data_IF_343290996755
#
_entry.id   IF_343290996755
#
_cell.length_a   1.000
_cell.length_b   1.000
_cell.length_c   1.000
_cell.angle_alpha   90.00
_cell.angle_beta   90.00
_cell.angle_gamma   90.00
#
_symmetry.space_group_name_H-M   'P 1'
#
loop_
_entity.id
_entity.type
_entity.pdbx_description
1 polymer ?
#
# COMPACT_ATOMS: atom_id res chain seq x y z
N UNK A 1 10.07 17.24 2.31
CA UNK A 1 9.93 18.91 2.41
C UNK A 1 8.30 19.59 2.48
N UNK A 2 8.24 20.95 2.34
CA UNK A 2 6.98 21.00 1.99
C UNK A 2 6.64 21.45 0.56
N UNK A 3 5.89 20.70 0.19
CA UNK A 3 5.23 21.15 -1.28
C UNK A 3 5.28 22.94 -1.04
N UNK A 4 6.28 23.34 -2.59
CA UNK A 4 6.05 24.19 -2.84
C UNK A 4 4.46 25.01 -3.66
N UNK A 5 3.73 25.74 -3.05
CA UNK A 5 2.15 26.07 -3.54
C UNK A 5 3.11 26.53 -5.24
N UNK A 6 2.55 25.86 -6.28
CA UNK A 6 2.76 26.58 -7.35
C UNK A 6 2.26 28.21 -7.70
N UNK A 7 3.31 28.66 -8.58
CA UNK A 7 2.83 30.31 -9.19
C UNK A 7 0.81 30.33 -9.44
N UNK A 8 0.55 31.35 -8.70
CA UNK A 8 -0.73 31.58 -8.88
C UNK A 8 -1.72 31.39 -9.96
N UNK A 9 -0.72 31.78 -11.12
CA UNK A 9 -1.03 31.46 -12.69
C UNK A 9 -1.36 30.13 -13.57
N UNK A 10 -0.53 29.16 -12.44
CA UNK A 10 -0.23 28.09 -13.16
C UNK A 10 -1.12 26.82 -13.33
N UNK A 11 -1.49 26.21 -13.99
CA UNK A 11 -2.80 25.21 -14.46
C UNK A 11 -1.97 23.54 -14.39
N UNK A 12 -2.90 23.23 -13.71
CA UNK A 12 -2.47 21.75 -13.45
C UNK A 12 -2.72 21.02 -14.76
N UNK A 13 -2.13 20.15 -14.96
CA UNK A 13 -2.57 19.82 -16.57
C UNK A 13 -2.56 17.72 -15.91
N UNK A 14 -1.75 17.16 -15.10
CA UNK A 14 -1.84 15.44 -14.89
C UNK A 14 -1.19 15.40 -13.35
N UNK A 15 -2.00 14.58 -13.08
CA UNK A 15 -1.25 14.02 -11.97
C UNK A 15 -1.34 12.56 -11.71
N UNK A 16 0.28 12.09 -11.10
CA UNK A 16 0.39 10.55 -11.09
C UNK A 16 0.57 10.20 -9.92
N UNK A 17 -0.51 9.19 -9.46
CA UNK A 17 -0.36 8.73 -8.27
C UNK A 17 -0.41 7.53 -7.60
N UNK A 18 0.94 6.97 -6.65
CA UNK A 18 1.40 5.28 -6.68
C UNK A 18 0.50 5.31 -5.49
N UNK A 19 0.14 4.93 -4.55
CA UNK A 19 -0.69 4.52 -3.33
C UNK A 19 -0.87 3.06 -2.66
N UNK A 20 -0.75 2.41 -1.43
CA UNK A 20 -0.23 1.75 -0.68
C UNK A 20 -1.56 1.29 -0.58
N UNK A 21 -2.36 -0.17 -0.36
CA UNK A 21 -3.45 -0.54 -0.14
C UNK A 21 -3.88 -0.37 1.38
N UNK A 22 -5.29 0.33 1.63
CA UNK A 22 -5.19 0.50 3.25
C UNK A 22 -4.94 -0.80 4.07
N UNK A 23 -5.18 -0.64 5.03
CA UNK A 23 -5.53 -2.04 5.81
C UNK A 23 -6.25 -3.55 5.69
N UNK A 24 -5.34 -4.34 6.33
CA UNK A 24 -5.40 -5.69 6.01
C UNK A 24 -5.53 -6.32 6.89
N UNK A 25 -6.20 -7.98 6.89
CA UNK A 25 -5.53 -9.17 7.63
C UNK A 25 -4.16 -9.30 7.38
N UNK A 26 -3.63 -10.08 8.24
CA UNK A 26 -2.41 -10.58 8.18
C UNK A 26 -2.27 -11.28 6.95
N UNK A 27 -1.16 -11.98 5.94
CA UNK A 27 -1.04 -12.32 5.38
C UNK A 27 -0.93 -13.76 5.66
N UNK A 28 -0.65 -14.36 7.11
CA UNK A 28 -0.68 -15.68 7.58
C UNK A 28 -1.42 -15.32 8.94
N UNK A 29 -2.04 -16.16 9.59
CA UNK A 29 -2.60 -16.11 11.13
C UNK A 29 -1.29 -16.16 11.98
N UNK A 30 -1.31 -15.16 12.93
CA UNK A 30 -0.61 -15.42 14.10
C UNK A 30 -0.56 -16.52 14.83
N UNK A 31 -2.21 -16.99 15.50
CA UNK A 31 -2.23 -18.34 15.75
C UNK A 31 -2.25 -19.78 15.21
N UNK A 32 -1.61 -19.31 13.92
CA UNK A 32 -1.60 -20.71 12.94
C UNK A 32 -1.28 -21.65 13.51
N UNK A 33 -2.01 -22.59 13.42
CA UNK A 33 -1.58 -24.37 14.47
C UNK A 33 -1.72 -24.13 15.80
N UNK A 34 -2.63 -23.11 16.36
CA UNK A 34 -2.23 -23.08 17.42
C UNK A 34 -4.64 -23.23 18.15
N UNK A 35 -4.64 -24.26 19.31
CA UNK A 35 -6.21 -23.34 19.98
C UNK A 35 -6.54 -22.28 19.76
N UNK A 36 -6.42 -21.19 19.34
CA UNK A 36 -7.10 -19.96 18.93
C UNK A 36 -6.95 -19.49 17.58
N UNK A 37 -6.51 -20.69 16.49
CA UNK A 37 -6.30 -20.53 14.67
C UNK A 37 -7.94 -20.17 14.69
N UNK A 38 -8.95 -20.95 14.77
CA UNK A 38 -10.51 -20.46 14.93
C UNK A 38 -11.06 -19.12 14.98
N UNK A 39 -11.05 -18.77 16.33
CA UNK A 39 -10.76 -17.78 16.97
C UNK A 39 -10.34 -16.63 16.18
N UNK A 40 -8.85 -16.52 16.04
CA UNK A 40 -8.78 -15.53 15.67
C UNK A 40 -9.03 -15.62 13.54
N UNK A 41 -9.65 -16.45 13.36
CA UNK A 41 -10.16 -16.07 11.81
C UNK A 41 -11.40 -15.78 11.89
N UNK A 42 -12.28 -16.04 12.67
CA UNK A 42 -13.49 -15.73 12.44
C UNK A 42 -13.49 -14.52 13.13
N UNK A 43 -12.51 -13.72 13.69
CA UNK A 43 -12.13 -12.58 14.25
C UNK A 43 -11.69 -11.51 13.17
N UNK A 44 -11.02 -12.11 12.22
CA UNK A 44 -10.59 -11.08 11.08
C UNK A 44 -11.68 -11.13 10.20
N UNK A 45 -12.50 -12.52 9.97
CA UNK A 45 -13.92 -12.63 9.35
C UNK A 45 -14.87 -11.69 9.68
N UNK A 46 -14.94 -10.93 10.87
CA UNK A 46 -15.67 -10.21 10.93
C UNK A 46 -15.24 -8.65 11.12
N UNK A 47 -13.70 -8.30 10.57
CA UNK A 47 -13.50 -7.06 9.84
C UNK A 47 -13.90 -6.49 8.29
N UNK A 48 -14.29 -7.59 7.93
CA UNK A 48 -14.22 -7.78 5.90
C UNK A 48 -15.41 -6.63 6.07
N UNK A 49 -15.03 -5.92 4.93
CA UNK A 49 -16.60 -5.29 3.80
C UNK A 49 -17.55 -6.63 3.56
N UNK A 50 -19.11 -5.94 3.63
CA UNK A 50 -20.13 -6.95 3.57
C UNK A 50 -19.80 -7.77 2.33
N UNK A 51 -20.76 -8.53 1.71
CA UNK A 51 -20.81 -8.93 0.43
C UNK A 51 -21.32 -8.45 -0.35
N UNK A 52 -22.27 -7.32 0.09
CA UNK A 52 -23.49 -6.88 -0.36
C UNK A 52 -22.40 -5.29 -0.82
N UNK A 53 -21.82 -4.72 0.13
CA UNK A 53 -21.22 -3.67 -0.31
C UNK A 53 -20.00 -4.00 -1.51
N UNK A 54 -19.17 -5.41 -1.21
CA UNK A 54 -18.53 -6.03 -1.87
C UNK A 54 -18.81 -6.18 -3.42
N UNK A 55 -20.31 -7.05 -3.73
CA UNK A 55 -20.89 -6.91 -5.11
C UNK A 55 -21.39 -4.98 -5.76
N UNK A 56 -21.54 -4.44 -4.66
CA UNK A 56 -21.93 -3.25 -5.70
C UNK A 56 -20.88 -2.39 -5.51
N UNK A 57 -19.48 -2.76 -5.22
CA UNK A 57 -18.22 -2.42 -5.39
C UNK A 57 -17.50 -2.60 -6.71
N UNK A 58 -17.78 -3.94 -7.00
CA UNK A 58 -17.11 -4.72 -7.95
C UNK A 58 -18.04 -4.53 -9.75
N UNK A 59 -19.12 -3.99 -9.08
CA UNK A 59 -20.51 -3.57 -10.32
C UNK A 59 -20.62 -2.01 -10.70
N UNK A 60 -20.13 -1.03 -9.62
CA UNK A 60 -19.47 0.24 -9.53
C UNK A 60 -18.50 0.65 -10.25
N UNK A 61 -17.41 -0.41 -10.00
CA UNK A 61 -15.88 0.18 -10.03
C UNK A 61 -15.15 -1.54 -10.98
N UNK A 62 -15.88 -1.82 -11.87
CA UNK A 62 -15.59 -3.41 -12.39
C UNK A 62 -14.33 -3.54 -12.73
N UNK A 63 -13.58 -4.96 -11.97
CA UNK A 63 -11.89 -5.00 -12.62
C UNK A 63 -11.46 -5.71 -14.10
N UNK A 64 -11.43 -4.94 -14.57
CA UNK A 64 -11.02 -5.85 -16.35
C UNK A 64 -9.50 -5.97 -15.96
N UNK A 65 -9.55 -7.52 -15.40
CA UNK A 65 -8.19 -8.05 -15.10
C UNK A 65 -7.91 -8.84 -16.63
N UNK A 66 -6.71 -8.46 -17.23
CA UNK A 66 -6.25 -9.07 -18.31
C UNK A 66 -5.04 -10.59 -17.58
N UNK A 67 -5.30 -10.70 -16.27
CA UNK A 67 -4.15 -11.43 -15.41
C UNK A 67 -4.63 -13.04 -15.55
N UNK A 68 -3.91 -14.24 -16.09
CA UNK A 68 -4.16 -15.08 -16.01
C UNK A 68 -4.44 -16.27 -15.46
N UNK A 69 -4.45 -15.48 -14.01
CA UNK A 69 -4.80 -15.86 -12.73
C UNK A 69 -5.87 -15.47 -12.10
N UNK A 70 -6.60 -15.94 -10.87
CA UNK A 70 -7.45 -15.31 -10.12
C UNK A 70 -6.37 -14.79 -9.08
N UNK A 71 -7.22 -12.91 -8.88
CA UNK A 71 -6.49 -12.80 -7.59
C UNK A 71 -6.11 -12.98 -6.73
N UNK A 72 -4.81 -12.61 -6.32
CA UNK A 72 -3.91 -13.19 -4.67
C UNK A 72 -4.92 -12.93 -3.94
N UNK A 73 -5.39 -13.55 -2.99
CA UNK A 73 -5.75 -13.46 -1.25
C UNK A 73 -7.16 -14.07 -1.40
N UNK A 74 -7.92 -14.18 -2.82
CA UNK A 74 -9.65 -15.01 -2.36
C UNK A 74 -9.46 -15.97 -1.75
N UNK A 75 -8.43 -17.38 -1.99
CA UNK A 75 -8.45 -18.13 -1.13
C UNK A 75 -8.00 -18.77 0.33
N UNK A 76 -7.02 -17.40 0.38
CA UNK A 76 -6.96 -17.21 2.13
C UNK A 76 -7.93 -16.31 2.87
N UNK A 77 -9.06 -16.44 2.24
CA UNK A 77 -10.23 -15.51 3.11
C UNK A 77 -10.03 -16.05 4.67
N UNK A 78 -10.37 -15.21 5.60
CA UNK A 78 -9.65 -13.91 6.05
C UNK A 78 -8.84 -13.08 5.86
N UNK A 79 -7.60 -13.88 5.44
CA UNK A 79 -6.08 -13.34 5.57
C UNK A 79 -6.05 -13.00 4.30
N UNK A 80 -4.69 -11.75 3.91
CA UNK A 80 -4.65 -11.10 3.16
C UNK A 80 -5.50 -9.98 2.98
N UNK A 81 -6.99 -10.36 2.95
CA UNK A 81 -7.78 -9.60 2.39
C UNK A 81 -8.21 -7.99 3.00
N UNK A 82 -8.82 -6.93 2.34
CA UNK A 82 -8.44 -5.19 2.55
C UNK A 82 -10.11 -5.61 3.74
N UNK A 83 -9.51 -4.60 4.76
CA UNK A 83 -10.62 -4.96 5.55
C UNK A 83 -11.32 -3.42 5.36
N UNK A 84 -12.48 -3.33 6.29
CA UNK A 84 -13.46 -2.38 5.72
C UNK A 84 -13.01 -0.84 6.21
N UNK A 85 -11.56 -1.08 7.62
CA UNK A 85 -11.00 0.32 7.52
C UNK A 85 -9.74 0.49 6.89
N UNK A 86 -9.81 -0.54 6.08
CA UNK A 86 -8.54 -0.03 4.76
C UNK A 86 -9.29 0.35 3.84
N UNK A 87 -10.78 -0.12 3.65
CA UNK A 87 -11.38 0.39 2.42
C UNK A 87 -11.65 2.22 2.94
N UNK A 88 -12.05 2.16 4.12
CA UNK A 88 -12.46 3.23 4.45
C UNK A 88 -11.40 4.79 4.42
N UNK A 89 -9.83 4.13 4.73
CA UNK A 89 -8.79 4.64 4.42
C UNK A 89 -8.22 5.29 2.94
N UNK A 90 -8.96 4.46 2.03
CA UNK A 90 -8.40 4.98 0.68
C UNK A 90 -9.91 5.10 0.31
N UNK A 91 -11.03 5.57 0.41
CA UNK A 91 -11.76 6.28 0.31
C UNK A 91 -11.73 7.64 0.94
N UNK A 92 -11.11 7.79 1.78
CA UNK A 92 -10.76 9.19 2.60
C UNK A 92 -9.48 9.74 1.91
N UNK A 93 -8.17 8.79 1.06
CA UNK A 93 -7.45 9.16 0.48
C UNK A 93 -7.92 9.86 -1.07
N UNK A 94 -9.14 9.45 -1.38
CA UNK A 94 -9.85 9.58 -2.94
C UNK A 94 -10.53 10.73 -2.41
N UNK A 95 -11.74 11.04 -1.55
CA UNK A 95 -11.75 12.60 -1.02
C UNK A 95 -11.11 13.53 -0.68
N UNK A 96 -9.92 13.75 -0.41
CA UNK A 96 -9.02 14.22 -0.30
C UNK A 96 -8.52 15.10 -1.38
N UNK A 97 -7.89 13.84 -2.15
CA UNK A 97 -8.05 14.32 -3.79
C UNK A 97 -9.04 15.17 -4.77
N UNK A 98 -10.39 14.73 -4.29
CA UNK A 98 -10.78 15.61 -4.91
C UNK A 98 -11.41 17.13 -4.14
N UNK A 99 -10.86 16.78 -2.95
CA UNK A 99 -10.87 18.13 -2.21
C UNK A 99 -10.22 18.92 -2.95
N UNK A 100 -8.75 18.81 -3.27
CA UNK A 100 -7.66 19.33 -3.78
C UNK A 100 -7.85 19.71 -5.54
N UNK A 101 -8.45 18.88 -6.20
CA UNK A 101 -8.49 19.09 -7.53
C UNK A 101 -10.01 19.24 -8.18
N UNK A 102 -11.12 19.96 -7.00
CA UNK A 102 -12.57 19.73 -7.53
C UNK A 102 -12.92 18.57 -8.12
N UNK A 103 -14.18 18.81 -8.54
CA UNK A 103 -14.64 16.87 -9.25
C UNK A 103 -14.18 16.80 -10.45
N UNK A 104 -13.77 16.02 -10.69
CA UNK A 104 -12.76 14.88 -11.77
C UNK A 104 -13.24 14.07 -13.33
N UNK A 105 -13.30 14.25 -14.21
CA UNK A 105 -14.27 13.84 -15.12
C UNK A 105 -13.81 12.41 -15.40
N UNK A 106 -14.79 11.15 -15.20
CA UNK A 106 -14.80 9.43 -14.97
C UNK A 106 -13.36 9.36 -16.35
N UNK A 107 -13.90 9.66 -17.65
CA UNK A 107 -13.19 9.49 -18.38
C UNK A 107 -11.47 10.28 -18.70
N UNK A 108 -11.04 10.94 -17.41
CA UNK A 108 -10.06 11.48 -17.61
C UNK A 108 -8.94 10.69 -16.56
N UNK A 109 -9.61 9.64 -15.96
CA UNK A 109 -9.09 9.11 -15.07
C UNK A 109 -8.70 7.55 -15.41
N UNK A 110 -7.20 6.86 -15.49
CA UNK A 110 -6.92 5.69 -15.63
C UNK A 110 -6.38 5.09 -14.39
N UNK A 111 -6.61 4.05 -14.22
CA UNK A 111 -6.46 3.00 -12.69
C UNK A 111 -6.14 1.80 -13.12
N UNK A 112 -4.53 1.50 -12.44
CA UNK A 112 -4.09 -0.08 -12.58
C UNK A 112 -4.16 -0.23 -10.89
N UNK A 113 -4.30 -1.78 -10.79
CA UNK A 113 -4.03 -2.33 -9.80
C UNK A 113 -3.14 -3.51 -9.89
N UNK A 114 -2.36 -3.75 -9.37
CA UNK A 114 -1.33 -5.20 -8.68
C UNK A 114 -2.63 -6.67 -8.90
N UNK A 115 -2.04 -7.94 -9.22
CA UNK A 115 -3.75 -8.74 -9.38
C UNK A 115 -3.66 -9.52 -7.80
N UNK A 116 -3.64 -8.52 -7.31
CA UNK A 116 -3.96 -8.54 -5.17
C UNK A 116 -5.68 -8.46 -5.55
N UNK A 117 -6.53 -8.79 -4.66
CA UNK A 117 -7.76 -8.78 -4.29
C UNK A 117 -7.75 -7.52 -3.41
N UNK A 118 -7.05 -7.20 -2.64
CA UNK A 118 -6.85 -6.53 -1.53
C UNK A 118 -6.47 -4.74 -2.40
N UNK A 119 -5.57 -4.59 -3.57
CA UNK A 119 -5.20 -3.48 -3.78
C UNK A 119 -6.42 -2.94 -5.26
N UNK A 120 -6.95 -4.22 -5.43
CA UNK A 120 -8.25 -4.04 -6.31
C UNK A 120 -9.10 -3.49 -5.51
N UNK A 121 -9.66 -3.93 -4.55
CA UNK A 121 -10.52 -3.11 -3.52
C UNK A 121 -10.32 -1.56 -2.96
N UNK A 122 -8.74 -1.74 -2.87
CA UNK A 122 -8.36 -0.34 -2.34
C UNK A 122 -8.42 0.76 -3.62
N UNK A 123 -8.32 0.34 -4.69
CA UNK A 123 -8.46 1.71 -6.18
C UNK A 123 -10.47 1.26 -5.72
N UNK A 124 -11.08 0.53 -6.21
CA UNK A 124 -12.28 0.90 -6.00
C UNK A 124 -12.38 1.52 -4.64
N UNK A 125 -12.15 1.42 -3.46
CA UNK A 125 -12.90 2.53 -2.61
C UNK A 125 -12.11 3.97 -2.65
N UNK A 126 -11.15 3.93 -3.36
CA UNK A 126 -10.25 5.30 -3.77
C UNK A 126 -11.16 5.89 -5.17
N UNK A 127 -11.52 4.98 -5.90
CA UNK A 127 -12.51 6.04 -6.81
C UNK A 127 -14.27 6.51 -6.29
N UNK A 128 -14.54 5.24 -5.38
CA UNK A 128 -15.80 5.82 -4.98
C UNK A 128 -15.76 6.62 -3.79
N UNK A 129 -14.35 7.58 -3.03
CA UNK A 129 -14.09 8.93 -2.72
C UNK A 129 -13.75 10.01 -3.90
N UNK A 130 -13.12 9.90 -4.80
CA UNK A 130 -12.42 10.65 -5.86
C UNK A 130 -14.07 10.95 -6.56
N UNK A 131 -14.69 10.12 -7.47
CA UNK A 131 -15.85 10.52 -7.71
C UNK A 131 -17.25 10.37 -7.77
N UNK A 132 -17.84 10.81 -5.97
CA UNK A 132 -18.64 10.79 -5.26
C UNK A 132 -19.47 12.11 -5.86
N UNK A 133 -20.42 12.27 -5.61
CA UNK A 133 -20.94 13.94 -5.67
C UNK A 133 -20.83 14.34 -4.51
N UNK A 134 -20.83 15.77 -4.33
CA UNK A 134 -20.97 16.56 -3.17
C UNK A 134 -21.50 16.03 -2.03
N UNK A 135 -22.73 16.01 -2.22
CA UNK A 135 -24.09 15.64 -1.18
C UNK A 135 -23.58 13.92 -0.60
N UNK A 136 -22.98 13.41 -1.11
CA UNK A 136 -22.48 11.78 -0.47
C UNK A 136 -21.41 11.83 0.04
N UNK A 137 -21.23 13.18 0.87
CA UNK A 137 -19.88 13.29 2.17
C UNK A 137 -19.69 12.54 3.30
N UNK A 138 -21.09 11.78 3.35
CA UNK A 138 -21.28 11.09 4.30
C UNK A 138 -20.31 9.95 5.27
N UNK A 139 -20.15 9.84 6.36
CA UNK A 139 -18.95 9.20 7.03
C UNK A 139 -19.02 7.56 6.77
N UNK A 140 -20.07 7.29 6.03
CA UNK A 140 -19.95 5.70 5.52
C UNK A 140 -20.28 5.95 3.98
N UNK A 141 -20.16 4.75 3.25
CA UNK A 141 -19.89 4.26 2.19
C UNK A 141 -20.92 3.43 2.77
N UNK A 142 -22.50 3.15 1.67
CA UNK A 142 -23.42 2.18 1.34
C UNK A 142 -23.72 1.87 -0.02
N UNK A 143 -24.37 1.17 -0.47
CA UNK A 143 -24.43 0.28 -1.55
C UNK A 143 -25.37 1.51 -2.42
N UNK A 144 -26.25 1.97 -1.64
CA UNK A 144 -27.60 3.34 -1.98
C UNK A 144 -26.35 4.42 -2.72
N UNK A 145 -25.56 4.39 -1.71
CA UNK A 145 -24.55 5.56 -1.49
C UNK A 145 -23.76 5.91 -3.31
N UNK A 146 -23.46 4.62 -3.54
CA UNK A 146 -22.47 4.19 -5.08
C UNK A 146 -23.54 4.75 -6.19
N UNK A 147 -24.52 4.26 -6.57
CA UNK A 147 -25.42 4.63 -7.45
C UNK A 147 -25.62 5.44 -8.22
N UNK A 148 -25.11 6.75 -7.34
CA UNK A 148 -25.06 8.16 -7.88
C UNK A 148 -23.68 8.73 -7.91
N UNK A 149 -22.76 7.77 -7.25
CA UNK A 149 -20.83 7.65 -8.34
C UNK A 149 -21.27 7.79 -9.40
N UNK A 150 -19.83 8.30 -10.50
CA UNK A 150 -19.67 7.75 -11.54
C UNK A 150 -18.75 6.62 -11.52
N UNK A 151 -18.16 6.11 -12.60
CA UNK A 151 -18.43 4.95 -12.94
C UNK A 151 -16.34 5.27 -14.18
N UNK A 152 -15.94 4.74 -13.08
CA UNK A 152 -14.50 4.43 -14.06
C UNK A 152 -14.06 2.39 -13.53
N UNK A 153 -13.56 2.27 -15.18
CA UNK A 153 -12.78 0.99 -14.56
C UNK A 153 -11.45 0.50 -13.96
N UNK A 154 -11.20 -0.43 -13.23
CA UNK A 154 -10.11 -0.68 -12.86
C UNK A 154 -9.15 -1.39 -13.45
N UNK A 155 -8.07 -1.13 -14.02
CA UNK A 155 -7.24 -2.35 -14.55
C UNK A 155 -6.09 -3.50 -14.10
N UNK A 156 -6.26 -4.27 -14.14
CA UNK A 156 -4.84 -5.02 -13.92
C UNK A 156 -4.78 -6.27 -15.26
N UNK A 157 -3.07 -5.76 -15.19
CA UNK A 157 -2.24 -6.29 -16.36
C UNK A 157 -2.01 -7.98 -16.04
N UNK A 158 -1.19 -8.95 -17.33
CA UNK A 158 -0.47 -9.83 -16.55
C UNK A 158 0.58 -9.76 -16.01
N UNK A 159 1.39 -10.57 -15.31
CA UNK A 159 2.63 -10.23 -14.65
C UNK A 159 3.31 -9.80 -15.50
N UNK A 160 3.31 -10.23 -15.96
CA UNK A 160 5.14 -9.70 -17.13
C UNK A 160 4.75 -8.24 -17.42
N UNK A 161 3.54 -7.57 -17.74
CA UNK A 161 3.31 -6.65 -18.11
C UNK A 161 3.48 -5.36 -16.94
N UNK A 162 2.70 -6.21 -15.50
CA UNK A 162 2.32 -5.24 -14.49
C UNK A 162 3.66 -4.62 -13.76
N UNK A 163 3.62 -3.07 -14.15
CA UNK A 163 4.46 -2.02 -13.97
C UNK A 163 4.51 -2.18 -12.14
N UNK A 164 3.16 -2.18 -11.52
CA UNK A 164 2.35 -2.35 -10.15
C UNK A 164 3.45 -2.92 -9.52
N UNK A 165 3.31 -4.44 -9.60
CA UNK A 165 4.20 -5.79 -8.77
C UNK A 165 4.79 -6.09 -9.61
N UNK A 166 6.23 -5.17 -9.99
CA UNK A 166 7.20 -5.47 -10.27
C UNK A 166 7.99 -6.13 -9.50
N UNK A 167 8.15 -6.43 -8.72
CA UNK A 167 8.83 -7.37 -7.25
C UNK A 167 8.18 -8.84 -7.69
N UNK A 168 7.30 -9.06 -7.88
CA UNK A 168 6.76 -10.73 -8.16
C UNK A 168 7.36 -11.14 -9.32
N UNK A 169 6.98 -9.86 -10.52
CA UNK A 169 7.90 -10.54 -12.02
C UNK A 169 8.70 -11.04 -11.81
N UNK A 170 9.91 -9.83 -11.14
CA UNK A 170 11.65 -10.00 -10.87
C UNK A 170 12.00 -11.11 -10.09
N UNK A 171 11.11 -11.65 -9.24
CA UNK A 171 10.92 -12.32 -7.62
C UNK A 171 12.28 -13.20 -7.84
N UNK A 172 12.64 -13.79 -8.55
CA UNK A 172 13.56 -14.98 -8.46
C UNK A 172 15.08 -14.42 -8.39
N UNK A 173 15.50 -13.21 -9.61
CA UNK A 173 16.55 -12.21 -9.30
C UNK A 173 17.20 -11.35 -8.26
N UNK A 174 15.65 -11.11 -7.91
CA UNK A 174 15.75 -10.30 -6.33
C UNK A 174 15.89 -11.18 -5.31
N UNK A 175 15.17 -12.04 -5.50
CA UNK A 175 15.35 -13.24 -3.92
C UNK A 175 17.14 -13.73 -4.12
N UNK A 176 17.45 -14.02 -5.05
CA UNK A 176 19.22 -14.57 -5.14
C UNK A 176 19.91 -13.27 -4.89
N UNK A 177 19.55 -12.02 -4.64
CA UNK A 177 20.47 -10.43 -4.70
C UNK A 177 20.39 -10.37 -2.95
N UNK A 178 18.94 -10.56 -2.39
CA UNK A 178 18.46 -9.99 -1.02
C UNK A 178 19.57 -11.28 -0.43
N UNK A 179 19.56 -12.34 -0.71
CA UNK A 179 20.07 -13.91 0.25
C UNK A 179 21.62 -12.97 -0.11
N UNK A 180 22.60 -12.58 -0.98
CA UNK A 180 23.99 -12.40 -1.51
C UNK A 180 23.87 -11.16 -0.17
N UNK A 181 23.33 -10.12 0.03
CA UNK A 181 23.26 -8.72 1.03
C UNK A 181 22.87 -9.63 2.68
N UNK A 182 21.69 -10.76 2.60
CA UNK A 182 21.71 -11.04 3.99
C UNK A 182 22.80 -12.05 4.23
N UNK A 183 23.98 -12.36 3.75
CA UNK A 183 25.42 -13.08 3.84
C UNK A 183 26.31 -12.07 4.01
N UNK A 184 26.18 -11.05 4.09
CA UNK A 184 27.22 -10.00 4.71
C UNK A 184 27.62 -10.09 5.95
N UNK A 185 28.43 -9.73 6.38
CA UNK A 185 29.42 -10.29 7.92
C UNK A 185 28.11 -8.90 8.82
N UNK A 186 27.92 -8.04 8.46
CA UNK A 186 27.68 -6.56 9.05
C UNK A 186 26.26 -6.75 8.83
N UNK A 187 25.57 -7.45 8.19
CA UNK A 187 24.10 -7.53 8.51
C UNK A 187 23.61 -8.82 9.15
N UNK A 188 24.56 -9.86 8.71
CA UNK A 188 23.97 -10.92 10.01
C UNK A 188 24.56 -11.25 11.34
N UNK A 189 25.45 -9.94 11.30
CA UNK A 189 26.02 -9.52 12.93
C UNK A 189 24.89 -8.68 13.47
N UNK A 190 24.17 -7.55 12.54
CA UNK A 190 23.27 -6.98 13.41
C UNK A 190 21.46 -8.41 13.67
N UNK A 191 21.50 -8.81 13.28
CA UNK A 191 20.62 -10.04 13.10
C UNK A 191 20.96 -10.69 14.29
N UNK A 192 21.84 -11.18 14.85
CA UNK A 192 22.09 -11.98 15.78
C UNK A 192 23.03 -11.19 17.11
N UNK A 193 22.85 -9.93 17.06
CA UNK A 193 23.37 -9.12 18.04
C UNK A 193 22.16 -8.43 19.06
N UNK A 194 21.80 -6.94 18.40
CA UNK A 194 20.95 -5.98 18.97
C UNK A 194 19.41 -6.46 19.22
N UNK A 195 18.89 -7.60 18.15
CA UNK A 195 17.46 -8.16 18.51
C UNK A 195 17.31 -9.34 18.55
N UNK A 196 18.05 -10.00 19.43
CA UNK A 196 17.87 -11.23 19.11
C UNK A 196 17.21 -11.49 20.52
N UNK A 197 16.52 -10.43 21.65
CA UNK A 197 15.36 -10.82 22.23
C UNK A 197 13.86 -10.53 21.71
N UNK A 198 14.10 -9.41 20.88
CA UNK A 198 13.16 -9.67 19.62
C UNK A 198 12.84 -10.73 18.76
N UNK A 199 13.41 -10.92 18.58
CA UNK A 199 13.38 -12.05 17.61
C UNK A 199 12.87 -13.32 18.19
N UNK A 200 13.76 -13.53 18.99
CA UNK A 200 13.61 -15.00 20.11
C UNK A 200 11.93 -14.64 20.61
N UNK A 201 11.25 -13.62 20.53
CA UNK A 201 9.99 -13.44 21.08
C UNK A 201 8.77 -13.54 19.91
N UNK A 202 9.30 -12.97 18.58
CA UNK A 202 8.50 -12.95 17.47
C UNK A 202 8.48 -14.76 16.89
N UNK A 203 9.60 -15.54 17.35
CA UNK A 203 9.86 -17.10 16.82
C UNK A 203 9.11 -17.75 17.82
N UNK A 204 8.20 -17.23 18.95
CA UNK A 204 7.08 -18.18 19.28
C UNK A 204 5.98 -18.21 19.12
N UNK A 205 5.49 -17.29 18.35
CA UNK A 205 4.38 -17.20 17.18
C UNK A 205 3.89 -18.78 17.01
N UNK A 206 2.73 -19.02 16.74
CA UNK A 206 2.52 -20.59 16.48
C UNK A 206 2.73 -20.95 14.80
N UNK A 207 2.45 -19.68 14.43
CA UNK A 207 2.92 -19.44 12.77
C UNK A 207 4.32 -20.18 12.44
N UNK A 208 4.95 -20.04 13.62
CA UNK A 208 6.58 -20.13 13.22
C UNK A 208 6.91 -21.98 13.74
N UNK A 209 5.57 -22.51 14.22
CA UNK A 209 6.11 -23.71 15.20
C UNK A 209 5.70 -24.99 14.38
N UNK A 210 4.93 -24.89 12.97
CA UNK A 210 4.73 -25.93 12.28
C UNK A 210 6.21 -26.76 11.45
N UNK A 211 5.88 -27.63 11.45
CA UNK A 211 6.45 -28.64 10.56
C UNK A 211 7.86 -27.95 9.25
N UNK A 212 8.91 -28.75 9.66
CA UNK A 212 9.66 -28.25 8.39
C UNK A 212 8.96 -28.78 7.04
N UNK A 213 9.00 -28.00 6.22
CA UNK A 213 8.43 -28.04 4.99
C UNK A 213 6.98 -27.75 4.81
N UNK A 214 6.37 -27.24 6.07
CA UNK A 214 4.97 -26.07 6.02
C UNK A 214 5.81 -24.93 5.38
N UNK A 215 4.81 -24.17 4.38
CA UNK A 215 4.89 -22.77 4.16
C UNK A 215 5.27 -21.73 5.25
N UNK A 216 4.92 -21.77 6.22
CA UNK A 216 5.29 -20.75 7.12
C UNK A 216 6.05 -21.58 8.22
N UNK A 217 7.02 -22.66 7.94
CA UNK A 217 7.71 -23.54 9.26
C UNK A 217 9.01 -22.53 9.48
N UNK A 218 9.42 -21.91 8.84
CA UNK A 218 10.60 -20.92 9.13
C UNK A 218 9.97 -19.18 9.83
N UNK A 219 10.99 -19.19 10.18
CA UNK A 219 11.20 -17.48 11.19
C UNK A 219 11.00 -16.69 10.23
N UNK A 220 10.45 -15.56 9.89
CA UNK A 220 10.59 -14.72 9.04
C UNK A 220 9.87 -13.29 9.97
N UNK A 221 10.93 -12.49 9.27
CA UNK A 221 10.83 -10.86 10.05
C UNK A 221 9.77 -10.26 9.79
N UNK A 222 9.51 -10.53 8.33
CA UNK A 222 8.16 -10.12 7.42
C UNK A 222 7.13 -10.56 8.08
N UNK A 223 6.56 -11.66 8.54
CA UNK A 223 5.26 -12.25 8.61
C UNK A 223 5.02 -11.96 10.62
N UNK A 224 6.23 -11.93 11.07
CA UNK A 224 6.24 -11.61 12.56
C UNK A 224 5.75 -9.96 12.83
N UNK A 225 6.43 -9.32 11.92
CA UNK A 225 5.92 -7.85 12.11
C UNK A 225 4.68 -7.64 11.07
N UNK A 226 3.83 -8.50 10.12
CA UNK A 226 2.58 -8.04 9.12
C UNK A 226 1.70 -8.81 10.42
N UNK A 227 1.68 -9.55 11.57
CA UNK A 227 1.29 -9.68 12.83
C UNK A 227 0.73 -8.86 13.61
N UNK A 228 2.06 -8.14 13.97
CA UNK A 228 1.75 -7.46 15.14
C UNK A 228 1.40 -5.72 14.46
N UNK A 229 1.62 -5.61 13.04
CA UNK A 229 0.96 -4.12 12.13
C UNK A 229 -0.38 -4.40 12.48
N UNK A 230 -0.94 -5.60 11.86
CA UNK A 230 -2.04 -5.81 11.18
C UNK A 230 -2.91 -5.38 12.68
N UNK A 231 -2.69 -6.14 13.69
CA UNK A 231 -3.46 -6.09 14.83
C UNK A 231 -3.18 -4.54 15.49
N UNK A 232 -2.20 -3.44 15.59
CA UNK A 232 -1.81 -2.56 16.15
C UNK A 232 -2.90 -1.60 15.20
N UNK A 233 -3.30 -1.70 13.83
CA UNK A 233 -4.13 -1.29 13.07
C UNK A 233 -5.56 -1.68 13.40
N UNK A 234 -6.28 -2.77 13.93
CA UNK A 234 -7.28 -3.25 14.21
C UNK A 234 -7.33 -3.49 15.56
N UNK A 235 -7.23 -2.19 16.86
CA UNK A 235 -7.25 -2.26 18.21
C UNK A 235 -8.52 -2.79 18.78
N UNK A 236 -9.77 -2.65 18.21
CA UNK A 236 -10.82 -3.25 18.17
C UNK A 236 -10.83 -4.79 18.47
N UNK A 237 -9.75 -6.15 17.43
CA UNK A 237 -9.90 -6.97 17.71
C UNK A 237 -9.25 -7.39 19.07
N UNK A 238 -9.31 -8.27 19.54
CA UNK A 238 -8.89 -8.90 20.79
C UNK A 238 -7.52 -10.08 20.03
N UNK A 239 -6.22 -9.52 19.96
CA UNK A 239 -5.24 -10.75 19.64
C UNK A 239 -5.48 -11.66 20.58
N UNK A 240 -4.69 -12.77 19.72
CA UNK A 240 -4.43 -14.26 20.50
C UNK A 240 -3.57 -14.20 21.84
N UNK A 241 -3.65 -14.87 22.43
CA UNK A 241 -2.63 -15.08 23.74
C UNK A 241 -1.29 -14.96 23.47
N UNK A 242 -0.72 -15.43 22.29
CA UNK A 242 0.79 -15.28 21.42
C UNK A 242 1.20 -14.24 21.21
N UNK A 243 0.31 -13.59 20.22
CA UNK A 243 0.42 -12.18 19.32
C UNK A 243 0.33 -11.17 20.55
N UNK A 244 -0.39 -11.06 21.70
CA UNK A 244 -0.99 -9.95 23.07
C UNK A 244 0.46 -10.05 23.53
N UNK A 245 0.94 -11.21 24.23
CA UNK A 245 2.43 -11.62 24.78
C UNK A 245 3.66 -10.87 23.91
N UNK A 246 3.25 -10.89 22.82
CA UNK A 246 4.34 -10.29 22.24
C UNK A 246 4.30 -8.54 21.51
N UNK A 247 3.47 -8.07 21.33
CA UNK A 247 2.75 -6.95 21.14
C UNK A 247 3.54 -5.55 21.18
N UNK A 248 4.64 -5.66 22.73
CA UNK A 248 5.61 -4.49 22.93
C UNK A 248 6.82 -4.42 21.88
N UNK A 249 7.13 -5.41 21.37
CA UNK A 249 8.10 -5.84 20.56
C UNK A 249 7.91 -4.68 18.82
N UNK A 250 6.64 -4.50 18.81
CA UNK A 250 5.92 -4.19 17.43
C UNK A 250 6.78 -3.06 16.99
N UNK A 251 7.33 -1.98 18.21
CA UNK A 251 8.49 -1.15 17.67
C UNK A 251 9.93 -1.64 17.11
N UNK A 252 10.02 -2.31 17.58
CA UNK A 252 11.94 -2.94 17.24
C UNK A 252 11.45 -3.85 16.04
N UNK A 253 10.38 -4.52 15.84
CA UNK A 253 10.38 -5.35 14.81
C UNK A 253 9.76 -4.38 13.43
N UNK A 254 9.20 -3.38 13.46
CA UNK A 254 9.02 -2.47 12.66
C UNK A 254 10.49 -1.90 12.08
N UNK A 255 11.33 -1.24 13.38
CA UNK A 255 12.54 -0.35 12.93
C UNK A 255 13.34 -1.52 12.22
N UNK A 256 13.70 -2.70 12.68
CA UNK A 256 14.31 -3.40 11.95
C UNK A 256 13.97 -4.22 10.66
N UNK A 257 12.73 -3.95 10.23
CA UNK A 257 12.19 -4.10 9.00
C UNK A 257 12.49 -3.29 7.94
N UNK A 258 12.07 -2.21 8.47
CA UNK A 258 12.69 -0.89 7.78
C UNK A 258 14.24 -0.90 7.53
N UNK A 259 15.19 -1.13 8.47
CA UNK A 259 17.21 -1.10 8.09
C UNK A 259 16.57 -2.16 7.38
N UNK A 260 16.01 -3.50 7.10
CA UNK A 260 16.42 -4.30 6.34
C UNK A 260 16.17 -4.12 4.72
N UNK A 261 15.06 -3.82 4.71
CA UNK A 261 14.59 -2.82 3.57
C UNK A 261 15.59 -1.64 3.20
N UNK A 262 15.70 -0.83 3.99
CA UNK A 262 17.18 0.43 3.78
C UNK A 262 18.42 -0.19 2.98
N UNK A 263 18.53 -1.39 3.37
CA UNK A 263 19.80 -2.40 3.07
C UNK A 263 19.44 -2.99 1.31
N UNK A 264 18.52 -3.38 1.58
CA UNK A 264 18.15 -4.35 0.00
C UNK A 264 17.70 -3.11 -1.24
N UNK A 265 17.66 -1.50 -0.72
CA UNK A 265 17.49 -0.95 -1.12
C UNK A 265 18.72 0.07 -1.81
N UNK A 266 19.52 -0.16 -1.03
CA UNK A 266 20.93 0.08 -1.63
C UNK A 266 21.24 -0.45 -2.61
N UNK A 267 21.38 -1.66 -2.84
CA UNK A 267 21.63 -2.57 -4.37
C UNK A 267 20.49 -1.45 -5.30
N UNK A 268 20.98 -0.55 -6.29
CA UNK A 268 20.53 -0.20 -7.67
C UNK A 268 20.28 -1.12 -8.11
N UNK A 269 20.33 -1.86 -8.73
CA UNK A 269 19.47 -3.10 -9.19
C UNK A 269 18.43 -3.84 -8.76
N UNK A 270 18.11 -4.26 -7.50
CA UNK A 270 17.23 -4.49 -6.77
C UNK A 270 16.46 -2.99 -7.12
N UNK A 271 16.73 -1.38 -6.51
CA UNK A 271 15.69 -0.71 -7.26
C UNK A 271 15.21 -0.61 -8.06
N UNK A 272 16.08 -0.74 -9.15
CA UNK A 272 15.77 -0.65 -10.59
C UNK A 272 14.67 -2.20 -10.82
N UNK A 273 15.19 -3.51 -10.35
CA UNK A 273 14.16 -4.44 -10.84
C UNK A 273 12.69 -4.17 -10.19
N UNK A 274 12.41 -3.48 -9.12
CA UNK A 274 11.40 -3.14 -8.39
C UNK A 274 10.85 -1.76 -9.11
N UNK A 275 11.65 -0.63 -9.22
CA UNK A 275 10.78 0.47 -9.12
C UNK A 275 11.42 0.94 -10.69
N UNK A 276 12.22 0.79 -11.13
CA UNK A 276 12.48 1.09 -12.50
C UNK A 276 11.12 1.13 -13.53
N UNK A 277 10.70 0.13 -13.41
CA UNK A 277 9.90 0.07 -15.13
C UNK A 277 8.53 0.75 -14.20
N UNK A 278 7.85 0.72 -12.96
CA UNK A 278 6.69 2.10 -12.82
C UNK A 278 7.68 3.33 -12.49
N UNK A 279 8.58 3.64 -12.31
CA UNK A 279 8.94 5.27 -12.41
C UNK A 279 9.56 5.52 -14.00
N UNK A 280 9.83 4.36 -14.57
CA UNK A 280 9.83 4.38 -16.24
C UNK A 280 8.55 4.87 -16.63
N UNK A 281 7.45 4.06 -16.46
CA UNK A 281 5.70 4.31 -17.20
C UNK A 281 5.28 5.58 -16.49
N UNK A 282 5.61 5.43 -14.89
CA UNK A 282 5.05 6.90 -14.58
C UNK A 282 5.74 8.36 -15.24
N UNK A 283 7.57 8.16 -15.31
CA UNK A 283 7.92 9.27 -16.33
C UNK A 283 7.79 8.96 -17.69
N UNK A 284 7.07 8.39 -18.21
CA UNK A 284 7.05 7.87 -19.96
C UNK A 284 5.39 8.80 -19.94
N UNK A 285 4.49 8.39 -18.80
CA UNK A 285 3.17 9.21 -18.87
C UNK A 285 3.24 10.65 -18.68
N UNK A 286 4.58 11.01 -17.67
CA UNK A 286 4.69 12.46 -17.26
C UNK A 286 5.45 12.88 -18.33
N UNK A 287 6.91 12.24 -19.38
CA UNK A 287 6.98 12.55 -20.58
C UNK A 287 6.06 13.03 -22.01
N UNK A 288 5.61 12.39 -21.63
CA UNK A 288 4.21 13.02 -22.78
C UNK A 288 4.24 14.63 -22.40
N UNK A 289 4.35 15.20 -21.18
CA UNK A 289 4.40 16.41 -21.42
C UNK A 289 5.66 16.72 -19.79
N UNK A 290 6.21 16.14 -19.19
CA UNK A 290 8.51 16.34 -19.37
C UNK A 290 8.14 17.06 -17.78
N UNK A 291 8.82 16.29 -16.71
CA UNK A 291 9.90 15.85 -16.56
C UNK A 291 10.29 15.21 -15.66
N UNK A 292 11.59 14.58 -14.82
CA UNK A 292 11.60 13.85 -13.82
C UNK A 292 12.13 14.32 -12.55
N UNK A 293 11.99 13.74 -11.29
CA UNK A 293 12.40 13.72 -9.96
C UNK A 293 12.77 12.89 -9.21
N UNK A 294 14.27 12.61 -8.23
CA UNK A 294 14.25 11.64 -7.37
C UNK A 294 14.23 12.49 -6.00
N UNK A 295 13.14 11.85 -5.28
CA UNK A 295 13.23 11.95 -3.58
C UNK A 295 12.64 10.61 -2.69
N UNK A 296 13.44 10.67 -1.34
CA UNK A 296 13.01 9.82 -0.18
C UNK A 296 13.19 10.61 1.39
N UNK A 297 11.79 10.51 1.92
CA UNK A 297 12.16 11.14 3.13
C UNK A 297 12.12 10.38 4.27
N UNK A 298 12.49 9.08 4.51
CA UNK A 298 13.05 8.71 5.59
C UNK A 298 12.26 7.99 6.52
N UNK A 299 11.05 7.51 5.71
CA UNK A 299 10.44 6.09 6.76
C UNK A 299 9.43 5.18 6.27
N UNK A 300 9.03 4.15 6.99
CA UNK A 300 8.25 3.28 6.82
C UNK A 300 6.81 4.31 5.81
N UNK A 301 6.01 3.35 5.09
CA UNK A 301 5.02 3.97 4.30
C UNK A 301 3.97 3.40 5.17
N UNK A 302 2.78 3.97 6.14
CA UNK A 302 1.55 3.41 6.81
C UNK A 302 0.89 2.80 5.28
N UNK A 303 -0.27 2.24 6.00
CA UNK A 303 -1.27 1.86 5.15
C UNK A 303 -2.18 3.27 4.13
N UNK A 304 -2.61 2.96 3.35
CA UNK A 304 -2.70 4.04 2.24
C UNK A 304 -1.82 5.36 2.08
N UNK A 305 -0.56 5.26 2.38
CA UNK A 305 0.18 6.30 1.94
C UNK A 305 0.30 6.49 0.32
N UNK A 306 1.03 7.58 0.00
CA UNK A 306 1.24 7.72 -1.34
C UNK A 306 2.43 8.82 -1.91
N UNK A 307 2.70 8.79 -3.20
CA UNK A 307 3.49 8.93 -3.89
C UNK A 307 2.87 9.44 -4.99
N UNK A 308 3.03 11.11 -4.86
CA UNK A 308 2.19 11.79 -6.19
C UNK A 308 3.37 12.85 -7.27
N UNK A 309 2.63 13.07 -8.21
CA UNK A 309 3.76 13.74 -8.72
C UNK A 309 2.78 14.57 -9.86
N UNK A 310 2.54 16.00 -9.15
CA UNK A 310 1.64 16.88 -10.03
C UNK A 310 2.41 17.62 -11.03
N UNK A 311 1.79 18.17 -12.29
CA UNK A 311 2.72 18.56 -13.58
C UNK A 311 1.66 19.70 -13.70
N UNK A 312 2.20 20.93 -13.55
CA UNK A 312 2.08 22.23 -13.74
C UNK A 312 2.74 22.95 -15.09
N UNK A 313 1.77 23.61 -15.38
CA UNK A 313 1.77 24.29 -17.07
C UNK A 313 2.11 25.71 -16.22
N UNK A 314 3.12 26.62 -16.16
CA UNK A 314 3.30 27.91 -16.16
C UNK A 314 2.94 28.80 -17.22
N UNK A 315 2.93 29.93 -16.85
CA UNK A 315 2.56 31.14 -17.89
C UNK A 315 3.70 30.94 -19.21
N UNK A 316 3.02 31.64 -20.39
CA UNK A 316 3.75 31.55 -21.53
C UNK A 316 5.06 32.22 -21.94
N UNK A 317 5.31 33.36 -20.70
CA UNK A 317 6.39 34.20 -20.20
C UNK A 317 7.67 33.85 -19.16
N UNK A 318 7.23 32.26 -18.51
CA UNK A 318 8.33 31.53 -17.95
C UNK A 318 9.05 31.09 -18.78
N UNK A 319 10.47 31.04 -18.28
CA UNK A 319 11.66 30.50 -18.79
C UNK A 319 11.51 29.16 -18.82
N UNK A 320 10.91 28.38 -17.82
CA UNK A 320 10.36 26.93 -17.96
C UNK A 320 9.07 26.96 -17.91
N UNK A 321 8.35 26.67 -18.93
CA UNK A 321 6.56 26.70 -18.94
C UNK A 321 6.42 25.36 -18.01
N UNK A 322 6.65 24.62 -17.70
CA UNK A 322 6.19 23.55 -16.73
C UNK A 322 7.17 23.32 -16.09
N UNK A 323 6.34 23.17 -14.48
CA UNK A 323 6.63 22.82 -13.05
C UNK A 323 6.14 21.28 -12.78
N UNK A 324 7.03 20.72 -12.13
CA UNK A 324 6.79 19.31 -11.74
C UNK A 324 6.95 19.65 -10.08
N UNK A 325 5.71 19.16 -9.30
CA UNK A 325 5.83 18.82 -7.89
C UNK A 325 5.78 17.06 -7.55
N UNK A 326 6.47 16.87 -6.33
CA UNK A 326 6.53 16.03 -5.68
C UNK A 326 5.87 16.00 -4.50
N UNK A 327 4.80 15.37 -3.69
CA UNK A 327 4.56 15.04 -2.55
C UNK A 327 4.04 13.68 -2.32
N UNK A 328 5.10 12.87 -0.99
CA UNK A 328 5.01 12.17 -0.20
C UNK A 328 4.25 12.66 0.90
N UNK A 329 3.05 12.00 0.76
CA UNK A 329 1.84 13.07 1.53
C UNK A 329 1.82 11.46 2.52
N UNK A 330 1.86 11.30 3.86
CA UNK A 330 1.49 10.50 4.80
C UNK A 330 0.24 10.64 4.92
N UNK A 331 -0.91 9.63 5.44
CA UNK A 331 -2.07 9.79 6.10
C UNK A 331 -2.01 10.45 7.09
N UNK A 332 -1.59 10.91 7.36
CA UNK A 332 -0.97 11.71 9.23
C UNK A 332 -2.75 13.07 9.36
N UNK A 333 -3.39 13.11 8.79
CA UNK A 333 -4.64 13.99 9.05
C UNK A 333 -6.21 13.68 8.34
N UNK A 334 -6.08 12.55 8.44
CA UNK A 334 -7.21 12.21 7.39
C UNK A 334 -8.01 10.96 8.65
N UNK A 335 -7.48 10.64 9.36
CA UNK A 335 -8.36 9.49 10.33
C UNK A 335 -9.50 10.55 11.31
N UNK A 336 -10.10 9.77 12.03
CA UNK A 336 -11.05 10.30 12.79
C UNK A 336 -10.10 10.36 14.23
N UNK A 337 -10.35 11.80 15.18
CA UNK A 337 -10.09 12.07 16.37
C UNK A 337 -10.04 10.41 17.61
N UNK A 338 -8.53 9.98 17.18
CA UNK A 338 -8.79 8.63 18.13
C UNK A 338 -8.21 7.37 17.43
N UNK A 339 -7.88 7.49 16.21
CA UNK A 339 -6.87 6.78 15.73
C UNK A 339 -5.71 6.74 15.06
N UNK A 340 -4.99 7.54 16.40
CA UNK A 340 -4.04 7.66 16.67
C UNK A 340 -2.64 7.08 16.03
N UNK A 341 -1.77 7.10 15.36
CA UNK A 341 -0.60 6.20 14.77
C UNK A 341 0.81 5.98 15.55
N UNK A 342 0.53 5.12 16.45
CA UNK A 342 1.87 4.91 16.80
C UNK A 342 2.99 4.99 16.33
N UNK A 343 3.88 5.20 16.71
CA UNK A 343 5.60 5.36 16.24
C UNK A 343 5.64 6.66 15.26
N UNK A 344 6.18 7.91 15.77
CA UNK A 344 7.32 8.52 14.60
C UNK A 344 8.74 8.14 14.84
N UNK A 345 9.22 7.57 14.07
CA UNK A 345 10.27 7.32 14.00
C UNK A 345 11.50 7.63 13.03
N UNK A 346 12.89 8.53 13.04
CA UNK A 346 13.48 9.40 11.96
C UNK A 346 14.36 8.46 11.05
N UNK A 347 14.08 8.08 9.83
CA UNK A 347 15.43 8.20 8.58
C UNK A 347 15.44 6.94 8.13
N UNK A 348 15.98 7.17 6.89
CA UNK A 348 16.48 5.70 6.49
C UNK A 348 15.49 5.01 4.78
N UNK A 349 16.02 4.35 3.69
CA UNK A 349 15.96 4.30 2.60
C UNK A 349 14.76 3.58 2.01
N UNK A 350 14.22 4.32 0.66
CA UNK A 350 13.47 3.79 -0.33
C UNK A 350 13.52 2.69 -1.04
N UNK A 351 12.31 1.37 -0.38
CA UNK A 351 11.51 0.87 -0.75
C UNK A 351 10.34 -0.52 -0.72
N UNK A 352 9.88 -0.56 -1.03
CA UNK A 352 8.80 -1.34 -0.63
C UNK A 352 7.25 -1.60 -1.69
N UNK A 353 7.45 -0.40 -2.44
CA UNK A 353 6.05 -0.08 -2.84
C UNK A 353 5.45 -0.74 -4.06
N UNK A 354 5.85 -1.56 -4.41
CA UNK A 354 5.70 -2.29 -6.00
C UNK A 354 5.62 -4.19 -5.51
N UNK A 355 4.96 -4.66 -4.67
CA UNK A 355 4.54 -6.14 -4.06
C UNK A 355 2.77 -5.90 -4.03
N UNK A 356 2.42 -4.53 -3.62
CA UNK A 356 0.95 -4.01 -2.92
C UNK A 356 0.50 -2.60 -3.29
N UNK A 357 0.39 -2.05 -4.45
CA UNK A 357 0.26 -0.59 -4.33
C UNK A 357 -0.94 -0.95 -5.71
N UNK A 358 -1.30 0.37 -5.39
CA UNK A 358 -1.96 0.83 -7.09
C UNK A 358 -1.49 2.14 -7.72
N UNK A 359 -1.48 2.41 -9.03
CA UNK A 359 -1.15 2.99 -9.42
C UNK A 359 -2.45 3.89 -10.34
N UNK A 360 -2.50 5.26 -10.18
CA UNK A 360 -3.73 6.18 -10.52
C UNK A 360 -3.07 7.23 -11.11
N UNK A 361 -3.70 7.13 -13.11
CA UNK A 361 -3.16 8.38 -13.92
C UNK A 361 -4.54 9.15 -13.82
N UNK A 362 -4.37 10.46 -13.53
CA UNK A 362 -5.53 11.47 -13.97
C UNK A 362 -4.89 12.88 -14.49
N UNK A 363 -5.60 13.01 -15.74
CA UNK A 363 -5.68 13.88 -16.46
C UNK A 363 -6.39 14.93 -15.71
N UNK A 364 -6.20 16.61 -15.92
CA UNK A 364 -6.99 17.47 -15.09
C UNK A 364 -6.95 18.16 -16.38
N UNK A 365 -8.19 17.93 -16.89
CA UNK A 365 -9.03 18.89 -17.41
C UNK A 365 -9.61 20.09 -17.15
N UNK A 366 -8.99 21.21 -16.31
CA UNK A 366 -9.01 22.72 -16.39
C UNK A 366 -9.47 23.00 -17.36
#
# INVERSE_FOLDING_TARGET
MASRAPAATAKLRHVALVFRHGDRAPAVPGASGSSEAEAEEEAWRGTLPSAELTEAMDSRFPVRSKATSAPHGMSAQPFEMLTRQGGMQTLQLGRSLRGAYGPLQPGSIEVMASNFRRTQQSAQYFLAGLLAPEAATGTCLSAEGLEATASTDVTTLVMEECKVDSFSRNAAEIVERLKGIEERLDFAGREVGDLAETRGMLERLPLFSAPAGAMHGKFSWLHGYDVLTCYAAHPELPPPSSVAAIAAHGPAAASHVLWRFSQYYEDPQILRLTAGDLLLHMSEQMERCRAALGIWDGAWPGYAAEVRLELWQLPEDSQDPIEANFGLHRAREALPPGVGWPLGLPGTTFGEHLRAASLIHLEVHG
#
